data_IF_372442713645
#
_entry.id   IF_372442713645
#
_cell.length_a   1.000
_cell.length_b   1.000
_cell.length_c   1.000
_cell.angle_alpha   90.00
_cell.angle_beta   90.00
_cell.angle_gamma   90.00
#
_symmetry.space_group_name_H-M   'P 1'
#
loop_
_entity.id
_entity.type
_entity.pdbx_description
1 polymer ?
#
# COMPACT_ATOMS: atom_id res chain seq x y z
N UNK A 1 11.45 9.46 -47.47
CA UNK A 1 10.64 8.71 -46.88
C UNK A 1 11.13 7.59 -45.48
N UNK A 2 12.05 7.14 -45.43
CA UNK A 2 12.64 6.45 -44.46
C UNK A 2 12.95 6.80 -43.48
N UNK A 3 13.41 8.36 -42.81
CA UNK A 3 13.78 8.62 -42.13
C UNK A 3 13.15 9.23 -40.77
N UNK A 4 11.88 9.07 -42.07
CA UNK A 4 10.50 10.14 -41.14
C UNK A 4 9.81 8.67 -39.97
N UNK A 5 9.85 7.43 -40.82
CA UNK A 5 9.21 6.02 -40.53
C UNK A 5 9.69 5.32 -39.20
N UNK A 6 11.25 6.39 -38.44
CA UNK A 6 12.08 5.83 -37.52
C UNK A 6 11.83 6.39 -36.81
N UNK A 7 11.23 7.79 -37.02
CA UNK A 7 11.41 9.16 -35.76
C UNK A 7 9.66 8.85 -34.73
N UNK A 8 8.98 8.76 -36.07
CA UNK A 8 7.35 7.84 -35.84
C UNK A 8 7.50 6.80 -34.92
N UNK A 9 8.00 6.02 -35.07
CA UNK A 9 8.37 4.72 -34.30
C UNK A 9 9.33 4.77 -32.87
N UNK A 10 9.72 5.84 -32.65
CA UNK A 10 10.51 5.98 -31.23
C UNK A 10 9.89 7.01 -30.58
N UNK A 11 8.68 7.62 -30.96
CA UNK A 11 7.65 8.71 -30.15
C UNK A 11 6.31 7.92 -29.53
N UNK A 12 6.24 6.37 -30.31
CA UNK A 12 5.51 5.57 -29.48
C UNK A 12 6.13 4.69 -28.30
N UNK A 13 6.80 4.67 -28.08
CA UNK A 13 7.85 3.63 -27.01
C UNK A 13 8.02 4.31 -25.87
N UNK A 14 7.61 5.76 -25.61
CA UNK A 14 7.72 6.38 -24.50
C UNK A 14 6.72 6.49 -23.82
N UNK A 15 5.39 5.87 -24.21
CA UNK A 15 3.86 5.94 -23.28
C UNK A 15 3.76 4.70 -22.40
N UNK A 16 4.75 3.87 -22.15
CA UNK A 16 4.27 2.50 -20.80
C UNK A 16 3.84 3.50 -20.00
N UNK A 17 2.81 2.90 -19.10
CA UNK A 17 2.45 3.30 -17.76
C UNK A 17 3.27 2.49 -16.97
N UNK A 18 4.33 3.95 -15.55
CA UNK A 18 5.18 2.79 -15.22
C UNK A 18 4.26 2.32 -14.07
N UNK A 19 4.82 0.65 -13.37
CA UNK A 19 4.19 0.21 -12.75
C UNK A 19 3.84 1.03 -11.13
N UNK A 20 2.23 1.01 -10.98
CA UNK A 20 2.12 1.76 -10.04
C UNK A 20 2.84 0.23 -8.64
N UNK A 21 3.67 1.25 -7.85
CA UNK A 21 4.54 0.72 -6.98
C UNK A 21 3.68 0.07 -5.86
N UNK A 22 3.41 -0.70 -5.24
CA UNK A 22 2.60 -0.99 -3.73
C UNK A 22 2.92 -0.08 -2.88
N UNK A 23 1.47 0.25 -3.07
CA UNK A 23 1.63 1.45 -1.69
C UNK A 23 1.70 0.84 -0.39
N UNK A 24 2.91 1.27 -0.16
CA UNK A 24 3.05 0.82 1.60
C UNK A 24 1.66 0.97 2.28
N UNK A 25 1.82 0.14 3.12
CA UNK A 25 1.05 0.29 3.92
C UNK A 25 0.90 1.77 4.82
N UNK A 26 0.03 2.80 4.09
CA UNK A 26 0.02 4.08 4.85
C UNK A 26 0.03 4.26 5.88
N UNK A 27 0.14 5.39 6.76
CA UNK A 27 0.06 4.80 8.33
C UNK A 27 -1.49 5.43 8.39
N UNK A 28 -2.32 5.96 7.45
CA UNK A 28 -4.03 5.92 7.53
C UNK A 28 -4.34 4.13 7.45
N UNK A 29 -4.29 4.21 6.71
CA UNK A 29 -4.40 2.21 6.64
C UNK A 29 -3.55 1.57 8.14
N UNK A 30 -2.99 1.82 8.64
CA UNK A 30 -2.01 1.25 9.72
C UNK A 30 -3.41 1.72 11.24
N UNK A 31 -3.48 3.15 11.03
CA UNK A 31 -4.43 3.60 12.03
C UNK A 31 -5.88 3.03 12.04
N UNK A 32 -6.54 2.52 10.57
CA UNK A 32 -7.27 2.40 10.31
C UNK A 32 -7.58 0.23 10.77
N UNK A 33 -6.42 0.08 10.81
CA UNK A 33 -5.82 -1.63 11.25
C UNK A 33 -6.28 -1.23 12.96
N UNK A 34 -5.79 -0.66 13.76
CA UNK A 34 -5.39 -0.66 14.74
C UNK A 34 -6.96 -0.26 15.51
N UNK A 35 -7.88 0.35 14.90
CA UNK A 35 -9.35 1.12 15.15
C UNK A 35 -10.19 -0.37 15.06
N UNK A 36 -9.71 -1.19 13.99
CA UNK A 36 -10.62 -2.84 14.15
C UNK A 36 -9.95 -3.50 15.01
N UNK A 37 -8.39 -3.21 15.34
CA UNK A 37 -8.57 -4.09 16.48
C UNK A 37 -9.25 -3.95 17.94
N UNK A 38 -8.97 -1.77 18.56
CA UNK A 38 -9.70 -1.70 19.30
C UNK A 38 -11.17 -2.70 19.43
N UNK A 39 -11.88 -2.25 18.28
CA UNK A 39 -13.03 -2.68 18.23
C UNK A 39 -13.22 -4.70 18.56
N UNK A 40 -12.77 -5.08 18.25
CA UNK A 40 -12.34 -6.40 18.35
C UNK A 40 -12.21 -6.85 20.18
N UNK A 41 -11.13 -6.04 20.51
CA UNK A 41 -10.95 -6.25 22.18
C UNK A 41 -12.20 -5.77 22.64
N UNK A 42 -12.86 -4.49 22.05
CA UNK A 42 -14.22 -4.07 22.93
C UNK A 42 -15.19 -5.24 23.38
N UNK A 43 -15.30 -5.86 22.36
CA UNK A 43 -15.77 -7.20 21.78
C UNK A 43 -15.88 -8.50 22.24
N UNK A 44 -14.46 -8.58 23.57
CA UNK A 44 -13.83 -9.76 23.73
C UNK A 44 -13.51 -10.35 22.91
N UNK A 45 -12.92 -10.13 22.13
CA UNK A 45 -12.64 -10.82 20.90
C UNK A 45 -10.95 -11.00 20.64
N UNK A 46 -10.60 -10.11 21.39
CA UNK A 46 -9.12 -10.02 21.86
C UNK A 46 -8.99 -9.77 22.91
N UNK A 47 -7.95 -10.31 23.42
CA UNK A 47 -7.57 -9.82 25.01
C UNK A 47 -6.48 -8.57 24.81
N UNK A 48 -6.28 -7.68 25.59
CA UNK A 48 -5.25 -6.98 26.18
C UNK A 48 -4.10 -7.07 25.10
N UNK A 49 -3.28 -7.75 26.13
CA UNK A 49 -2.46 -8.44 25.32
C UNK A 49 -2.11 -8.47 23.94
N UNK A 50 -2.87 -9.51 23.73
CA UNK A 50 -3.02 -9.16 21.90
C UNK A 50 -3.54 -8.41 20.97
N UNK A 51 -3.58 -7.65 21.29
CA UNK A 51 -4.05 -5.75 21.06
C UNK A 51 -3.02 -5.15 21.25
N UNK A 52 -2.56 -5.35 22.11
CA UNK A 52 -0.98 -4.46 22.47
C UNK A 52 -0.10 -5.34 21.08
N UNK A 53 0.19 -6.09 20.99
CA UNK A 53 1.07 -7.00 20.40
C UNK A 53 0.87 -7.02 19.11
N UNK A 54 -0.51 -6.86 18.27
CA UNK A 54 -0.85 -6.65 17.15
C UNK A 54 -0.12 -5.01 16.84
N UNK A 55 -1.01 -4.23 17.33
CA UNK A 55 -0.62 -2.77 17.21
C UNK A 55 0.93 -2.03 17.38
N UNK A 56 1.62 -2.58 17.99
CA UNK A 56 3.33 -3.07 18.22
C UNK A 56 3.82 -3.58 16.81
N UNK A 57 3.18 -5.14 15.99
CA UNK A 57 3.75 -5.20 14.85
C UNK A 57 3.41 -3.91 13.61
N UNK A 58 2.40 -3.74 13.66
CA UNK A 58 1.70 -2.68 12.62
C UNK A 58 2.34 -1.29 12.61
N UNK A 59 2.64 -0.72 13.64
CA UNK A 59 3.63 0.78 14.43
C UNK A 59 5.08 -0.13 14.15
N UNK A 60 5.63 -0.93 13.80
CA UNK A 60 6.87 -1.61 13.31
C UNK A 60 7.55 -1.39 14.99
N UNK A 61 6.98 -1.00 16.39
CA UNK A 61 7.97 -0.91 17.39
C UNK A 61 8.04 -2.43 18.26
#
# INVERSE_FOLDING_TARGET
AQQQALAAQAAQQQALPAPAEPAGDSFDEQLIKIQKLSAMKDQGLLTEEEFQAKKRQILGI
#
